data_IF_150568166529
#
_entry.id   IF_150568166529
#
_cell.length_a   1.000
_cell.length_b   1.000
_cell.length_c   1.000
_cell.angle_alpha   90.00
_cell.angle_beta   90.00
_cell.angle_gamma   90.00
#
_symmetry.space_group_name_H-M   'P 1'
#
loop_
_entity.id
_entity.type
_entity.pdbx_description
1 polymer ?
#
# COMPACT_ATOMS: atom_id res chain seq x y z
N UNK A 1 44.04 14.37 40.04
CA UNK A 1 43.84 15.21 38.40
C UNK A 1 43.78 14.83 36.86
N UNK A 2 44.36 13.09 37.11
CA UNK A 2 44.43 12.50 34.96
C UNK A 2 43.03 11.91 35.15
N UNK A 3 42.02 11.57 36.61
CA UNK A 3 41.41 10.23 36.41
C UNK A 3 39.86 11.35 35.92
N UNK A 4 40.03 12.75 36.73
CA UNK A 4 38.58 13.30 36.45
C UNK A 4 38.30 13.72 34.76
N UNK A 5 39.41 14.08 34.22
CA UNK A 5 39.19 14.08 32.74
C UNK A 5 38.74 13.30 31.97
N UNK A 6 39.30 11.85 32.01
CA UNK A 6 39.28 10.91 31.51
C UNK A 6 37.19 10.24 31.41
N UNK A 7 36.98 10.54 32.67
CA UNK A 7 35.31 9.84 33.22
C UNK A 7 34.74 11.35 31.72
N UNK A 8 35.08 12.44 32.47
CA UNK A 8 34.18 14.00 31.53
C UNK A 8 34.31 13.44 29.95
N UNK A 9 35.53 12.91 29.62
CA UNK A 9 35.29 12.04 27.77
C UNK A 9 34.68 11.33 27.33
N UNK A 10 34.47 10.01 28.82
CA UNK A 10 33.55 8.78 28.12
C UNK A 10 31.86 9.40 28.81
N UNK A 11 31.71 10.44 29.28
CA UNK A 11 30.53 10.78 29.19
C UNK A 11 30.11 11.64 28.33
N UNK A 12 31.06 12.11 27.48
CA UNK A 12 31.03 13.09 26.51
C UNK A 12 30.68 12.16 25.37
N UNK A 13 31.28 11.67 25.25
CA UNK A 13 31.29 10.02 24.23
C UNK A 13 29.85 9.40 23.85
N UNK A 14 29.42 8.72 25.48
CA UNK A 14 28.40 8.38 25.62
C UNK A 14 27.07 8.99 25.14
N UNK A 15 27.20 10.10 25.57
CA UNK A 15 25.60 11.34 25.10
C UNK A 15 25.63 11.67 23.95
N UNK A 16 26.97 11.82 23.16
CA UNK A 16 27.17 11.68 21.69
C UNK A 16 26.17 10.22 20.65
N UNK A 17 26.92 9.43 21.57
CA UNK A 17 26.31 8.08 20.88
C UNK A 17 24.49 7.85 20.92
N UNK A 18 24.44 8.25 22.37
CA UNK A 18 22.76 8.32 22.22
C UNK A 18 21.69 9.32 21.68
N UNK A 19 22.67 10.63 20.95
CA UNK A 19 21.59 11.33 20.59
C UNK A 19 22.01 10.83 18.80
N UNK A 20 22.65 9.96 18.45
CA UNK A 20 22.60 9.26 17.20
C UNK A 20 21.66 8.19 17.16
N UNK A 21 21.22 7.33 18.21
CA UNK A 21 20.04 6.68 18.18
C UNK A 21 18.86 6.62 18.39
N UNK A 22 18.59 8.10 17.59
CA UNK A 22 17.13 8.42 17.30
C UNK A 22 16.71 6.74 16.10
N UNK A 23 16.66 6.45 16.51
CA UNK A 23 14.83 5.59 15.47
C UNK A 23 15.13 5.96 14.66
N UNK A 24 14.93 5.99 13.28
CA UNK A 24 14.82 6.26 11.75
C UNK A 24 13.19 6.50 12.04
N UNK A 25 12.68 7.41 12.61
CA UNK A 25 10.75 6.97 12.32
C UNK A 25 10.85 7.44 11.24
N UNK A 26 10.03 6.80 10.31
CA UNK A 26 10.10 6.40 8.67
C UNK A 26 9.45 7.91 8.75
N UNK A 27 9.97 8.84 7.75
CA UNK A 27 9.35 9.96 7.50
C UNK A 27 8.82 9.92 6.21
N UNK A 28 7.16 10.53 6.60
CA UNK A 28 6.11 11.01 5.37
C UNK A 28 6.87 11.14 3.98
N UNK A 29 6.40 10.64 3.05
CA UNK A 29 7.07 10.63 1.65
C UNK A 29 6.91 12.03 1.00
N UNK A 30 7.75 12.73 0.49
CA UNK A 30 7.45 13.82 -0.57
C UNK A 30 7.15 13.83 -1.65
N UNK A 31 6.35 14.85 -2.10
CA UNK A 31 5.45 15.37 -2.94
C UNK A 31 6.29 15.27 -4.43
N UNK A 32 6.55 15.08 -5.35
CA UNK A 32 7.33 15.33 -6.28
C UNK A 32 6.25 15.20 -7.60
N UNK A 33 5.76 14.17 -7.45
CA UNK A 33 4.53 14.41 -8.54
C UNK A 33 3.34 14.78 -7.57
N UNK A 34 2.63 15.57 -8.21
CA UNK A 34 1.22 15.93 -7.92
C UNK A 34 -0.03 15.32 -8.33
N UNK A 35 -1.02 14.67 -7.76
CA UNK A 35 -1.84 13.83 -8.26
C UNK A 35 -3.08 14.60 -8.66
N UNK A 36 -3.37 14.60 -9.93
CA UNK A 36 -4.57 15.55 -10.49
C UNK A 36 -5.87 14.58 -10.43
N UNK A 37 -6.69 15.37 -11.95
CA UNK A 37 -7.97 14.65 -12.03
C UNK A 37 -7.53 13.17 -12.86
N UNK A 38 -8.17 12.04 -12.96
CA UNK A 38 -7.30 10.67 -13.41
C UNK A 38 -8.74 9.83 -13.55
N UNK A 39 -9.16 9.47 -14.79
CA UNK A 39 -9.91 7.98 -15.04
C UNK A 39 -9.03 7.14 -15.93
N UNK A 40 -8.52 5.91 -15.03
CA UNK A 40 -8.02 4.99 -15.91
C UNK A 40 -8.17 3.45 -15.42
N UNK A 41 -8.53 3.04 -16.90
CA UNK A 41 -9.09 1.89 -17.20
C UNK A 41 -8.32 0.26 -16.59
N UNK A 42 -9.06 0.03 -15.58
CA UNK A 42 -7.86 -1.44 -15.26
C UNK A 42 -8.52 -2.95 -15.58
N UNK A 43 -7.82 -3.93 -15.62
CA UNK A 43 -8.01 -5.52 -15.87
C UNK A 43 -7.24 -5.74 -14.90
N UNK A 44 -7.83 -7.00 -14.17
CA UNK A 44 -7.49 -8.12 -13.32
C UNK A 44 -7.41 -9.28 -13.36
N UNK A 45 -6.17 -9.70 -13.48
CA UNK A 45 -5.68 -11.04 -14.09
C UNK A 45 -4.95 -12.02 -13.02
N UNK A 46 -5.21 -12.93 -13.75
CA UNK A 46 -4.29 -14.49 -12.76
C UNK A 46 -2.74 -14.35 -13.13
N UNK A 47 -1.93 -14.51 -12.49
CA UNK A 47 -0.37 -15.05 -13.18
C UNK A 47 -0.05 -15.28 -14.71
N UNK A 48 -0.92 -16.13 -14.59
CA UNK A 48 -1.34 -16.90 -16.20
C UNK A 48 -1.83 -16.37 -17.22
N UNK A 49 -2.51 -14.94 -16.84
CA UNK A 49 -2.60 -13.82 -18.17
C UNK A 49 -4.62 -14.42 -17.84
N UNK A 50 -5.18 -14.79 -17.22
CA UNK A 50 -6.69 -15.19 -17.58
C UNK A 50 -7.46 -13.94 -16.99
N UNK A 51 -8.44 -13.17 -17.32
CA UNK A 51 -9.08 -12.27 -17.17
C UNK A 51 -10.05 -12.82 -16.23
N UNK A 52 -10.12 -11.92 -15.29
CA UNK A 52 -11.05 -11.83 -13.85
C UNK A 52 -11.60 -11.22 -13.48
N UNK A 53 -11.34 -10.00 -13.93
CA UNK A 53 -12.16 -8.68 -13.72
C UNK A 53 -11.62 -7.47 -14.07
N UNK A 54 -12.71 -6.72 -14.42
CA UNK A 54 -12.55 -4.85 -15.15
C UNK A 54 -12.92 -4.38 -13.87
N UNK A 55 -11.93 -2.91 -14.17
CA UNK A 55 -11.79 -2.60 -13.28
C UNK A 55 -11.48 -0.65 -13.54
N UNK A 56 -11.95 0.10 -12.92
CA UNK A 56 -11.57 1.78 -12.71
C UNK A 56 -10.59 2.34 -11.38
N UNK A 57 -9.85 2.88 -11.84
CA UNK A 57 -9.17 3.63 -11.00
C UNK A 57 -9.91 5.35 -11.33
N UNK A 58 -10.57 6.41 -10.55
CA UNK A 58 -10.87 7.28 -10.59
C UNK A 58 -10.02 8.37 -9.28
N UNK A 59 -9.72 9.27 -9.85
CA UNK A 59 -9.16 10.31 -8.80
C UNK A 59 -9.86 11.78 -9.28
N UNK A 60 -9.89 12.33 -7.95
CA UNK A 60 -10.22 13.60 -8.09
C UNK A 60 -9.61 14.36 -7.38
N UNK A 61 -9.16 15.43 -7.46
CA UNK A 61 -9.12 16.72 -6.59
C UNK A 61 -10.00 17.69 -6.37
N UNK A 62 -10.60 17.83 -5.12
CA UNK A 62 -11.15 18.78 -4.15
C UNK A 62 -10.62 19.33 -3.56
N UNK A 63 -11.00 20.65 -3.20
CA UNK A 63 -10.71 21.50 -1.55
C UNK A 63 -9.26 21.19 -0.84
N UNK A 64 -8.52 20.72 -1.86
CA UNK A 64 -6.87 20.46 -0.82
C UNK A 64 -6.66 19.02 -0.92
N UNK A 65 -7.55 18.07 -0.89
CA UNK A 65 -7.48 16.57 -0.78
C UNK A 65 -7.96 16.05 -2.47
N UNK A 66 -7.02 14.96 -2.79
CA UNK A 66 -7.54 13.79 -3.14
C UNK A 66 -8.19 12.95 -3.39
N UNK A 67 -9.00 12.49 -3.50
CA UNK A 67 -9.69 11.13 -3.64
C UNK A 67 -9.54 10.05 -4.63
N UNK A 68 -9.09 9.46 -4.40
CA UNK A 68 -8.49 7.71 -5.52
C UNK A 68 -9.59 6.76 -4.70
N UNK A 69 -10.44 6.45 -5.96
CA UNK A 69 -11.13 4.74 -5.78
C UNK A 69 -10.83 3.95 -6.78
N UNK A 70 -10.37 3.03 -6.34
CA UNK A 70 -9.89 1.43 -7.33
C UNK A 70 -11.07 0.94 -7.20
N UNK A 71 -11.99 -0.16 -8.41
CA UNK A 71 -12.85 -0.51 -8.12
C UNK A 71 -12.98 -1.72 -9.18
N UNK A 72 -13.04 -2.94 -8.87
CA UNK A 72 -12.86 -4.19 -9.54
C UNK A 72 -14.68 -4.71 -9.87
N UNK A 73 -14.50 -5.17 -10.68
CA UNK A 73 -16.18 -5.80 -10.99
C UNK A 73 -15.59 -7.50 -11.69
N UNK A 74 -15.71 -8.06 -10.58
CA UNK A 74 -15.67 -9.93 -11.20
C UNK A 74 -16.49 -10.43 -12.21
N UNK A 75 -16.17 -11.37 -12.58
CA UNK A 75 -17.12 -12.31 -13.43
C UNK A 75 -18.29 -12.66 -12.76
N UNK A 76 -17.60 -13.24 -11.26
CA UNK A 76 -18.67 -14.10 -11.00
C UNK A 76 -19.94 -12.68 -9.85
N UNK A 77 -20.02 -11.54 -10.35
CA UNK A 77 -20.51 -10.63 -9.60
C UNK A 77 -19.88 -9.84 -8.09
N UNK A 78 -18.82 -10.24 -7.72
CA UNK A 78 -17.86 -10.33 -6.81
C UNK A 78 -17.68 -8.14 -6.98
N UNK A 79 -17.06 -7.67 -6.02
CA UNK A 79 -16.54 -6.49 -6.04
C UNK A 79 -15.88 -5.80 -4.97
N UNK A 80 -14.91 -5.51 -5.76
CA UNK A 80 -13.49 -4.66 -4.92
C UNK A 80 -13.87 -3.60 -5.23
N UNK A 81 -13.97 -2.39 -4.22
CA UNK A 81 -13.84 -1.00 -3.69
C UNK A 81 -13.12 -0.49 -2.68
N UNK A 82 -12.29 -0.28 -3.25
CA UNK A 82 -10.79 0.52 -2.33
C UNK A 82 -11.42 1.98 -2.66
N UNK A 83 -11.08 3.05 -1.48
CA UNK A 83 -10.93 4.05 -1.39
C UNK A 83 -10.15 5.00 -0.56
N UNK A 84 -9.25 5.89 -1.03
CA UNK A 84 -8.32 6.54 -0.07
C UNK A 84 -8.26 8.54 0.08
N UNK A 85 -8.95 8.84 0.61
CA UNK A 85 -8.53 10.09 0.82
C UNK A 85 -7.36 10.77 1.31
N UNK A 86 -6.45 11.62 0.77
CA UNK A 86 -5.29 12.58 1.32
C UNK A 86 -4.80 13.78 0.74
N UNK A 87 -4.03 14.09 1.20
CA UNK A 87 -3.23 15.97 1.00
C UNK A 87 -2.03 15.01 0.62
N UNK A 88 -1.64 16.44 -0.13
CA UNK A 88 -0.45 16.39 -1.26
C UNK A 88 0.06 18.21 -1.41
N UNK A 89 0.41 18.22 -0.05
CA UNK A 89 1.40 19.66 -0.04
C UNK A 89 2.40 19.42 -0.21
N UNK A 90 3.25 19.17 0.95
CA UNK A 90 5.03 19.18 0.90
C UNK A 90 5.64 17.53 0.92
N UNK A 91 4.12 16.95 1.47
CA UNK A 91 4.30 15.29 1.74
C UNK A 91 3.11 14.88 1.55
N UNK A 92 3.06 13.76 1.52
CA UNK A 92 1.73 12.70 1.50
C UNK A 92 1.01 12.55 2.84
N UNK A 93 -0.50 12.82 2.88
CA UNK A 93 -1.23 12.35 4.48
C UNK A 93 -2.29 11.74 3.64
N UNK A 94 -2.22 10.52 4.10
CA UNK A 94 -3.51 9.83 3.78
C UNK A 94 -4.70 10.47 5.19
N UNK A 95 -5.72 11.06 4.73
CA UNK A 95 -6.84 11.64 5.70
C UNK A 95 -8.11 10.13 6.12
N UNK A 96 -8.23 9.12 4.97
CA UNK A 96 -9.07 8.32 5.72
C UNK A 96 -9.13 7.16 4.45
N UNK A 97 -9.14 5.93 4.69
CA UNK A 97 -9.30 4.56 3.91
C UNK A 97 -10.28 3.60 3.95
N UNK A 98 -10.86 3.29 3.02
CA UNK A 98 -12.14 2.62 3.13
C UNK A 98 -11.87 1.20 1.79
N UNK A 99 -12.06 -0.04 2.83
CA UNK A 99 -12.26 -0.89 1.38
C UNK A 99 -13.39 -1.69 1.45
N UNK A 100 -14.28 -1.82 0.64
CA UNK A 100 -15.25 -3.13 0.79
C UNK A 100 -14.89 -3.85 -0.08
N UNK A 101 -15.52 -5.23 0.16
CA UNK A 101 -14.80 -6.59 -0.33
C UNK A 101 -16.22 -7.55 -0.38
N UNK A 102 -16.74 -7.66 -1.52
CA UNK A 102 -18.21 -8.70 -1.47
C UNK A 102 -18.59 -9.50 -2.39
N UNK A 103 -18.85 -10.73 -2.29
CA UNK A 103 -19.32 -11.94 -2.96
C UNK A 103 -18.08 -12.82 -3.08
N UNK A 104 -18.78 -13.99 -3.68
CA UNK A 104 -17.93 -15.58 -3.67
C UNK A 104 -16.48 -15.10 -4.03
N UNK A 105 -16.18 -14.81 -4.49
CA UNK A 105 -14.31 -14.61 -4.96
C UNK A 105 -13.97 -14.35 -3.81
N UNK A 106 -14.06 -13.78 -2.58
CA UNK A 106 -13.43 -13.62 -1.25
C UNK A 106 -14.21 -14.61 -0.35
N UNK A 107 -13.07 -14.57 0.66
CA UNK A 107 -13.73 -16.33 1.66
C UNK A 107 -14.96 -15.45 2.71
N UNK A 108 -14.85 -14.10 2.68
CA UNK A 108 -15.66 -13.42 3.17
C UNK A 108 -16.30 -11.92 3.26
N UNK A 109 -17.31 -11.35 3.14
CA UNK A 109 -17.82 -9.90 3.03
C UNK A 109 -16.81 -9.02 3.78
N UNK A 110 -15.89 -7.92 3.63
CA UNK A 110 -15.69 -7.16 4.56
C UNK A 110 -15.92 -5.94 4.21
N UNK A 111 -16.09 -4.97 5.24
CA UNK A 111 -16.00 -3.69 4.99
C UNK A 111 -14.97 -2.91 6.42
N UNK A 112 -14.11 -2.60 5.66
CA UNK A 112 -13.17 -1.43 6.40
C UNK A 112 -13.25 0.10 6.34
N UNK A 113 -13.36 1.13 7.44
CA UNK A 113 -12.99 2.30 7.53
C UNK A 113 -12.24 2.61 8.73
N UNK A 114 -11.06 3.83 8.03
CA UNK A 114 -10.09 4.14 9.04
C UNK A 114 -9.76 5.59 8.92
N UNK A 115 -9.88 6.20 10.01
CA UNK A 115 -9.68 7.40 10.32
C UNK A 115 -8.00 8.11 10.84
N UNK A 116 -7.62 8.73 9.83
CA UNK A 116 -6.41 9.31 10.49
C UNK A 116 -6.02 10.24 11.85
N UNK A 117 -7.26 11.27 11.75
CA UNK A 117 -7.04 12.29 12.99
C UNK A 117 -7.64 11.64 14.24
N UNK A 118 -8.24 11.05 14.02
CA UNK A 118 -8.34 9.93 15.28
C UNK A 118 -8.27 8.96 15.88
N UNK A 119 -7.71 8.05 14.63
CA UNK A 119 -7.14 6.54 14.58
C UNK A 119 -7.52 5.72 14.87
N UNK A 120 -9.21 5.85 14.47
CA UNK A 120 -10.53 4.93 14.78
C UNK A 120 -10.63 4.14 13.81
N UNK A 121 -10.69 2.97 13.72
CA UNK A 121 -10.75 2.25 12.83
C UNK A 121 -12.41 1.43 12.91
N UNK A 122 -12.76 0.82 11.86
CA UNK A 122 -13.89 -0.18 12.12
C UNK A 122 -13.95 -1.68 10.84
N UNK A 123 -13.97 -2.25 11.76
CA UNK A 123 -14.07 -3.48 10.71
C UNK A 123 -14.79 -4.63 10.19
N UNK A 124 -16.10 -4.51 9.38
CA UNK A 124 -17.03 -5.76 9.34
C UNK A 124 -17.02 -6.91 8.68
N UNK A 125 -17.32 -8.16 9.09
CA UNK A 125 -16.96 -9.07 8.48
C UNK A 125 -18.19 -10.10 8.80
N UNK A 126 -18.44 -10.40 7.37
CA UNK A 126 -19.76 -11.69 7.15
C UNK A 126 -19.06 -12.84 6.56
N UNK A 127 -18.60 -13.70 7.23
CA UNK A 127 -18.25 -15.51 6.81
C UNK A 127 -19.47 -15.62 5.95
N UNK A 128 -19.08 -16.37 4.38
CA UNK A 128 -20.02 -16.95 3.52
C UNK A 128 -20.18 -18.41 3.84
N UNK A 129 -19.78 -19.12 4.62
CA UNK A 129 -19.86 -20.43 5.28
C UNK A 129 -21.09 -20.44 6.77
N UNK A 130 -21.32 -19.86 7.21
CA UNK A 130 -22.25 -19.47 7.98
C UNK A 130 -23.03 -18.61 8.27
N UNK A 131 -22.69 -17.55 7.43
CA UNK A 131 -23.45 -16.12 8.03
C UNK A 131 -23.31 -15.27 8.62
N UNK A 132 -21.83 -15.37 9.92
CA UNK A 132 -21.04 -15.29 11.12
C UNK A 132 -20.71 -13.95 10.69
N UNK A 133 -21.77 -13.02 11.48
CA UNK A 133 -20.97 -11.63 11.60
C UNK A 133 -20.19 -11.42 12.46
N UNK A 134 -19.22 -10.38 12.28
CA UNK A 134 -17.93 -10.34 13.25
C UNK A 134 -17.87 -8.27 13.10
N UNK A 135 -18.18 -7.78 14.13
CA UNK A 135 -17.45 -6.19 14.23
C UNK A 135 -16.65 -5.72 15.37
N UNK A 136 -15.37 -5.37 14.50
CA UNK A 136 -14.11 -4.74 15.45
C UNK A 136 -14.50 -3.33 14.76
N UNK A 137 -14.32 -2.64 16.30
CA UNK A 137 -14.06 -1.25 16.51
C UNK A 137 -12.52 -1.17 17.43
N UNK A 138 -12.00 -0.07 17.10
CA UNK A 138 -10.90 0.37 17.76
C UNK A 138 -9.84 1.69 17.01
N UNK A 139 -8.93 2.08 18.03
CA UNK A 139 -7.89 2.87 17.61
C UNK A 139 -6.59 2.55 17.52
N UNK A 140 -5.85 3.18 16.63
CA UNK A 140 -4.07 2.74 16.31
C UNK A 140 -3.66 4.37 16.51
N UNK A 141 -2.49 4.18 17.20
CA UNK A 141 -1.53 5.37 16.95
C UNK A 141 -0.98 5.14 15.63
N UNK A 142 -1.38 6.25 14.44
CA UNK A 142 -1.21 5.86 13.10
C UNK A 142 0.29 7.07 12.97
N UNK A 143 1.38 6.67 12.80
CA UNK A 143 2.37 8.03 12.75
C UNK A 143 1.74 7.93 11.12
N UNK A 144 2.95 9.51 10.74
CA UNK A 144 2.50 10.07 9.69
C UNK A 144 3.01 9.37 8.11
N UNK A 145 3.44 8.15 8.18
CA UNK A 145 3.43 7.76 6.96
C UNK A 145 2.90 6.11 6.83
N UNK A 146 2.02 6.21 7.28
CA UNK A 146 0.67 5.22 7.01
C UNK A 146 -0.45 5.65 5.53
N UNK A 147 0.28 4.67 4.77
CA UNK A 147 -0.11 4.82 3.40
C UNK A 147 -0.78 3.73 3.01
N UNK A 148 -2.30 2.89 3.18
CA UNK A 148 -2.98 2.49 2.94
C UNK A 148 -3.78 3.06 1.57
N UNK A 149 -3.94 1.89 0.86
CA UNK A 149 -4.77 2.43 -0.31
C UNK A 149 -3.62 3.45 -1.51
N UNK A 150 -1.96 3.63 -0.77
CA UNK A 150 -1.55 4.85 -1.35
C UNK A 150 0.22 4.27 -1.77
N UNK A 151 0.13 3.34 -1.74
CA UNK A 151 1.79 2.62 -1.95
C UNK A 151 2.21 3.49 -3.29
N UNK A 152 1.39 3.16 -4.65
CA UNK A 152 1.55 3.05 -5.88
C UNK A 152 1.90 4.88 -6.02
N UNK A 153 1.26 5.57 -5.24
CA UNK A 153 1.31 6.85 -5.33
C UNK A 153 2.65 7.22 -4.54
N UNK A 154 3.12 6.36 -3.92
CA UNK A 154 4.29 6.83 -2.40
C UNK A 154 5.49 6.16 -3.77
N UNK A 155 5.10 4.75 -4.80
CA UNK A 155 6.52 4.75 -5.33
C UNK A 155 6.87 5.33 -6.57
N UNK A 156 5.30 5.80 -7.11
CA UNK A 156 5.62 7.46 -8.38
C UNK A 156 6.57 8.57 -7.55
N UNK A 157 6.82 8.56 -6.14
CA UNK A 157 7.17 9.77 -5.84
C UNK A 157 8.83 9.60 -5.54
N UNK A 158 9.34 8.57 -5.57
CA UNK A 158 10.54 7.97 -4.76
C UNK A 158 11.71 8.68 -5.76
N UNK A 159 12.47 8.89 -5.32
CA UNK A 159 13.46 9.73 -6.29
C UNK A 159 14.39 7.94 -6.59
N UNK A 160 14.82 8.01 -8.23
CA UNK A 160 15.41 7.14 -8.57
C UNK A 160 16.60 6.07 -8.37
N UNK A 161 16.38 5.42 -7.77
CA UNK A 161 16.95 4.16 -6.97
C UNK A 161 16.79 3.93 -5.83
N UNK A 162 15.86 4.78 -4.99
CA UNK A 162 15.81 5.32 -3.65
C UNK A 162 15.32 3.66 -3.22
N UNK A 163 15.13 3.20 -2.06
CA UNK A 163 13.82 2.27 -1.26
C UNK A 163 13.42 3.46 -0.26
N UNK A 164 12.59 3.24 0.19
CA UNK A 164 11.75 3.31 1.18
C UNK A 164 10.72 2.61 2.25
N UNK A 165 10.99 2.91 3.50
CA UNK A 165 9.89 1.91 4.30
C UNK A 165 9.01 2.83 5.13
N UNK A 166 7.58 2.53 4.69
CA UNK A 166 6.63 3.37 5.05
C UNK A 166 5.87 1.93 5.92
N UNK A 167 4.46 2.93 6.54
CA UNK A 167 3.36 1.97 7.24
C UNK A 167 2.39 2.12 6.59
N UNK A 168 1.62 0.46 6.88
CA UNK A 168 0.08 0.30 6.57
C UNK A 168 -0.29 -0.61 7.49
N UNK A 169 -2.00 -0.31 7.73
CA UNK A 169 -2.43 -0.82 8.68
C UNK A 169 -2.73 -2.46 7.48
N UNK A 170 -2.48 -2.99 8.63
CA UNK A 170 -2.95 -4.64 8.29
C UNK A 170 -4.33 -5.19 9.42
N UNK A 171 -5.22 -5.56 8.60
CA UNK A 171 -6.72 -5.55 9.17
C UNK A 171 -7.02 -7.11 9.54
N UNK A 172 -6.07 -7.72 9.86
CA UNK A 172 -6.15 -8.91 9.92
C UNK A 172 -5.22 -9.74 10.74
N UNK A 173 -5.21 -10.96 11.40
CA UNK A 173 -7.09 -10.80 12.37
C UNK A 173 -7.22 -9.88 13.20
N UNK A 174 -6.54 -8.90 13.82
CA UNK A 174 -6.60 -7.80 14.50
C UNK A 174 -5.79 -6.23 13.84
N UNK A 175 -6.40 -5.65 13.68
CA UNK A 175 -5.75 -4.58 13.24
C UNK A 175 -4.51 -3.96 14.23
N UNK A 176 -3.90 -3.69 12.79
CA UNK A 176 -2.23 -3.44 13.62
C UNK A 176 -1.16 -2.83 12.31
N UNK A 177 -0.27 -1.62 12.68
CA UNK A 177 0.53 -1.38 12.21
C UNK A 177 1.85 -2.59 12.11
N UNK A 178 2.25 -2.23 10.43
CA UNK A 178 3.35 -3.34 9.77
C UNK A 178 3.96 -1.78 9.07
N UNK A 179 5.23 -2.75 8.77
CA UNK A 179 6.19 -1.87 7.76
C UNK A 179 6.05 -2.18 6.39
N UNK A 180 5.99 -2.00 5.13
CA UNK A 180 6.15 -2.21 4.07
C UNK A 180 7.41 -1.44 3.73
N UNK A 181 8.49 -2.38 2.86
CA UNK A 181 9.75 -1.81 2.34
C UNK A 181 9.54 -1.76 1.04
N UNK A 182 9.55 -0.56 -0.01
CA UNK A 182 9.33 -0.52 -1.20
C UNK A 182 10.72 -0.59 -1.76
N UNK A 183 11.58 -1.44 -2.60
CA UNK A 183 12.75 -1.61 -2.79
C UNK A 183 13.00 -1.54 -4.69
N UNK A 184 14.01 -0.74 -5.02
CA UNK A 184 13.96 -0.88 -6.68
C UNK A 184 14.71 -1.89 -7.00
N UNK A 185 14.41 -3.03 -8.03
CA UNK A 185 15.08 -3.88 -8.50
C UNK A 185 16.09 -3.92 -9.81
N UNK A 186 15.66 -3.00 -10.57
CA UNK A 186 15.30 -2.46 -11.83
C UNK A 186 14.75 -1.81 -12.64
N UNK A 187 15.40 -1.81 -14.08
CA UNK A 187 14.03 -1.15 -15.47
C UNK A 187 13.85 -2.23 -16.35
N UNK A 188 12.39 -2.43 -16.35
CA UNK A 188 12.14 -3.30 -17.11
C UNK A 188 11.10 -2.55 -18.79
N UNK A 189 11.25 -3.58 -19.55
CA UNK A 189 10.15 -3.14 -20.79
C UNK A 189 9.16 -3.37 -20.64
N UNK A 190 8.23 -2.75 -20.71
CA UNK A 190 6.41 -2.89 -20.43
C UNK A 190 5.62 -1.82 -21.85
N UNK A 191 4.55 -3.38 -22.10
CA UNK A 191 3.50 -2.28 -23.14
C UNK A 191 2.93 -1.78 -22.12
N UNK A 192 2.46 -0.50 -22.93
CA UNK A 192 1.12 0.13 -22.84
C UNK A 192 0.09 0.36 -23.88
N UNK A 193 -0.62 -0.51 -24.08
CA UNK A 193 -0.84 -0.91 -25.27
C UNK A 193 -0.20 -1.21 -26.12
N UNK A 194 0.53 -0.71 -27.38
CA UNK A 194 1.49 -1.18 -28.36
C UNK A 194 2.51 -0.13 -27.80
N UNK A 195 2.69 0.81 -27.18
CA UNK A 195 3.68 1.62 -26.94
C UNK A 195 4.97 0.70 -26.03
N UNK A 196 5.85 0.46 -26.33
CA UNK A 196 6.78 0.22 -25.65
C UNK A 196 7.58 1.42 -24.38
N UNK A 197 7.25 1.08 -23.09
CA UNK A 197 7.83 2.28 -22.17
C UNK A 197 8.90 1.17 -21.23
N UNK A 198 9.94 1.79 -20.97
CA UNK A 198 10.42 1.34 -19.45
C UNK A 198 9.97 1.54 -18.11
N UNK A 199 9.86 0.81 -17.46
CA UNK A 199 9.18 0.89 -16.29
C UNK A 199 10.56 0.82 -15.04
N UNK A 200 10.47 1.56 -14.02
CA UNK A 200 11.29 0.78 -12.48
C UNK A 200 10.28 -0.36 -11.56
N UNK A 201 10.93 -1.49 -11.73
CA UNK A 201 10.37 -2.50 -11.02
C UNK A 201 10.44 -2.30 -9.85
N UNK A 202 9.78 -2.11 -9.00
CA UNK A 202 9.74 -2.36 -7.20
C UNK A 202 9.31 -3.32 -6.82
N UNK A 203 9.72 -3.92 -5.88
CA UNK A 203 9.62 -5.14 -5.12
C UNK A 203 8.77 -4.64 -3.69
N UNK A 204 7.78 -5.16 -3.12
CA UNK A 204 7.37 -4.65 -1.62
C UNK A 204 7.02 -5.88 -0.96
N UNK A 205 8.14 -5.15 0.28
CA UNK A 205 8.10 -6.47 1.24
C UNK A 205 7.77 -6.21 2.78
N UNK A 206 6.63 -7.02 3.10
CA UNK A 206 5.92 -6.62 4.37
C UNK A 206 7.52 -7.00 5.47
N UNK A 207 7.70 -6.14 6.33
CA UNK A 207 8.69 -6.10 7.24
C UNK A 207 8.10 -6.93 8.74
N UNK A 208 8.21 -7.95 8.43
CA UNK A 208 7.27 -8.21 9.84
C UNK A 208 7.90 -8.78 10.94
N UNK A 209 9.11 -8.44 10.96
CA UNK A 209 9.54 -8.57 13.03
C UNK A 209 8.88 -9.96 13.24
N UNK A 210 8.75 -9.96 14.75
CA UNK A 210 8.05 -10.42 15.16
C UNK A 210 6.52 -11.03 15.00
N UNK A 211 5.96 -10.48 13.83
CA UNK A 211 4.93 -11.03 13.21
C UNK A 211 4.96 -12.45 12.73
N UNK A 212 6.34 -12.73 11.60
CA UNK A 212 6.53 -13.37 10.45
C UNK A 212 6.19 -14.96 11.48
N UNK A 213 6.27 -14.84 12.71
CA UNK A 213 5.79 -15.85 13.90
C UNK A 213 4.33 -16.04 13.60
N UNK A 214 4.00 -14.99 13.89
CA UNK A 214 2.47 -15.15 14.06
C UNK A 214 1.42 -15.49 12.78
N UNK A 215 1.83 -14.81 11.60
CA UNK A 215 1.53 -15.44 10.33
C UNK A 215 1.95 -16.99 9.90
N UNK A 216 3.02 -17.09 10.24
CA UNK A 216 3.48 -18.23 10.02
C UNK A 216 2.74 -19.56 11.12
N UNK A 217 2.46 -19.13 12.28
CA UNK A 217 2.07 -19.83 13.08
C UNK A 217 0.41 -20.34 12.98
N UNK A 218 -0.48 -18.66 13.03
CA UNK A 218 -1.91 -18.60 11.95
C UNK A 218 -2.23 -19.17 11.13
N UNK A 219 -1.11 -18.80 10.03
CA UNK A 219 -1.52 -19.01 8.51
C UNK A 219 -0.86 -20.18 7.46
N UNK A 220 0.17 -20.69 8.43
CA UNK A 220 0.95 -21.77 7.83
C UNK A 220 1.66 -21.22 6.27
N UNK A 221 1.53 -19.56 6.27
CA UNK A 221 2.19 -19.26 5.13
C UNK A 221 2.89 -17.51 5.76
N UNK A 222 3.60 -17.74 4.63
CA UNK A 222 4.61 -15.80 4.54
C UNK A 222 4.08 -15.39 3.48
N UNK A 223 3.53 -14.43 3.81
CA UNK A 223 2.64 -13.40 2.95
C UNK A 223 3.76 -13.16 1.43
N UNK A 224 3.20 -13.25 0.61
CA UNK A 224 4.19 -12.93 -0.38
C UNK A 224 4.63 -11.44 -0.67
N UNK A 225 5.95 -11.41 -1.58
CA UNK A 225 6.11 -10.54 -2.12
C UNK A 225 5.20 -10.07 -3.06
N UNK A 226 5.04 -8.38 -3.19
CA UNK A 226 4.23 -7.84 -4.21
C UNK A 226 5.49 -7.14 -4.97
N UNK A 227 4.75 -7.05 -6.61
CA UNK A 227 5.37 -5.59 -7.12
C UNK A 227 4.81 -4.76 -7.83
N UNK A 228 5.55 -3.78 -8.02
CA UNK A 228 5.08 -2.75 -9.36
C UNK A 228 5.83 -2.30 -10.11
N UNK A 229 5.21 -1.81 -10.93
CA UNK A 229 5.59 -1.65 -12.10
C UNK A 229 5.49 0.28 -12.49
N UNK A 230 6.27 1.24 -12.42
CA UNK A 230 5.74 2.35 -12.55
C UNK A 230 6.64 2.92 -13.52
N UNK A 231 6.16 3.55 -14.58
CA UNK A 231 6.81 3.85 -16.03
C UNK A 231 7.80 5.57 -15.30
N UNK A 232 9.17 5.31 -16.24
CA UNK A 232 9.85 6.56 -15.52
C UNK A 232 9.66 7.54 -16.08
N UNK A 233 8.83 7.74 -17.03
CA UNK A 233 8.99 9.43 -17.88
C UNK A 233 9.19 10.79 -17.16
N UNK A 234 8.70 11.96 -18.11
CA UNK A 234 8.64 13.13 -17.13
C UNK A 234 7.93 13.20 -16.29
N UNK A 235 6.63 12.21 -16.13
CA UNK A 235 5.63 12.25 -15.08
C UNK A 235 5.52 10.91 -14.78
N UNK A 236 5.90 10.26 -13.61
CA UNK A 236 5.72 8.64 -13.29
C UNK A 236 4.46 8.22 -13.42
N UNK A 237 3.83 6.91 -14.11
CA UNK A 237 2.86 6.62 -14.43
C UNK A 237 2.66 4.70 -13.87
N UNK A 238 1.53 4.47 -13.00
CA UNK A 238 1.21 2.90 -12.73
C UNK A 238 1.21 2.31 -14.25
N UNK A 239 1.77 1.23 -14.52
CA UNK A 239 1.34 0.60 -15.53
C UNK A 239 1.15 -1.11 -15.23
N UNK A 240 1.79 -1.48 -14.13
CA UNK A 240 1.21 -2.99 -13.23
C UNK A 240 1.72 -3.08 -11.88
N UNK A 241 0.59 -3.88 -11.38
CA UNK A 241 1.08 -4.41 -9.60
C UNK A 241 0.70 -5.92 -9.85
N UNK A 242 1.39 -6.61 -9.53
CA UNK A 242 1.34 -7.76 -9.00
C UNK A 242 1.40 -8.24 -7.44
N UNK A 243 0.65 -8.91 -6.59
CA UNK A 243 0.11 -9.44 -5.31
C UNK A 243 -0.82 -9.34 -4.90
N UNK A 244 -1.77 -9.70 -3.71
CA UNK A 244 -2.38 -10.30 -3.11
C UNK A 244 -3.26 -8.80 -2.96
N UNK A 245 -4.77 -8.60 -3.42
CA UNK A 245 -5.49 -7.75 -3.18
C UNK A 245 -6.08 -7.75 -1.70
N UNK A 246 -6.00 -8.52 -1.03
CA UNK A 246 -6.45 -8.58 0.79
C UNK A 246 -5.96 -9.98 1.14
N UNK A 247 -5.72 -9.71 2.39
CA UNK A 247 -4.92 -10.83 3.08
C UNK A 247 -5.03 -12.39 3.30
N UNK A 248 -4.49 -12.97 2.28
CA UNK A 248 -4.33 -14.63 2.41
C UNK A 248 -4.73 -14.89 0.69
N UNK A 249 -5.15 -13.79 -0.18
CA UNK A 249 -5.36 -13.75 -1.31
C UNK A 249 -4.51 -13.77 -1.78
N UNK A 250 -5.13 -14.77 -3.20
CA UNK A 250 -4.37 -15.09 -4.51
C UNK A 250 -3.44 -14.17 -4.88
N UNK A 251 -2.32 -14.46 -5.68
CA UNK A 251 -1.10 -13.15 -6.31
C UNK A 251 -2.13 -12.96 -7.85
N UNK A 252 -2.60 -11.49 -7.63
CA UNK A 252 -3.33 -11.45 -8.95
C UNK A 252 -2.59 -10.22 -9.85
N UNK A 253 -2.45 -10.24 -11.00
CA UNK A 253 -1.98 -8.80 -11.50
C UNK A 253 -2.79 -7.79 -11.66
N UNK A 254 -2.80 -6.78 -11.75
CA UNK A 254 -3.37 -5.19 -12.35
C UNK A 254 -2.65 -5.08 -12.84
N UNK A 255 -3.34 -4.75 -14.46
CA UNK A 255 -3.25 -3.93 -14.98
C UNK A 255 -3.91 -2.80 -15.49
N UNK A 256 -2.83 -1.57 -16.31
CA UNK A 256 -3.76 -0.40 -17.16
C UNK A 256 -4.12 -1.39 -18.63
N UNK A 257 -5.09 -0.73 -18.88
CA UNK A 257 -6.04 -1.29 -20.50
C UNK A 257 -6.53 -0.65 -20.90
N UNK A 258 -6.34 -0.40 -22.16
CA UNK A 258 -6.92 0.75 -23.23
C UNK A 258 -8.32 0.57 -23.64
N UNK A 259 -9.32 1.20 -23.87
CA UNK A 259 -10.64 0.94 -24.19
C UNK A 259 -10.73 0.41 -26.05
N UNK A 260 -11.18 -0.88 -25.75
CA UNK A 260 -11.38 -1.23 -27.26
C UNK A 260 -13.11 -1.50 -27.71
N UNK A 261 -13.49 -1.09 -28.88
CA UNK A 261 -14.33 -0.96 -29.22
C UNK A 261 -14.65 -2.08 -29.51
N UNK A 262 -15.74 -2.94 -29.54
CA UNK A 262 -16.44 -4.10 -30.08
C UNK A 262 -16.92 -3.81 -31.43
N UNK A 263 -16.34 -4.57 -32.29
CA UNK A 263 -16.24 -5.18 -33.41
C UNK A 263 -18.19 -5.04 -33.98
#
# INVERSE_FOLDING_TARGET
MLFTRAATLYLLVLVTVLVWLRAASAAPVSVRFVEGVTHGFLVLRTVNGGLIASGDLLQVYRGGQVESRMVFRFKDGSVFDERVVFTQERVFSMQSYRLVQRGPVFTEDTEISLERASGKYRVNTKAHKDGREEVLNGTLDLPPDVYNGMVIMVAKNLPKGASETVHLVAFTPTPRLIQLELAPEGEHKVLIGELAKTATHYVLRPRLGSWLKLFATLLGRVPPESHAWIVSDEVPAFARFEGPLYTMGPVWRIETTSPRWPD
#
